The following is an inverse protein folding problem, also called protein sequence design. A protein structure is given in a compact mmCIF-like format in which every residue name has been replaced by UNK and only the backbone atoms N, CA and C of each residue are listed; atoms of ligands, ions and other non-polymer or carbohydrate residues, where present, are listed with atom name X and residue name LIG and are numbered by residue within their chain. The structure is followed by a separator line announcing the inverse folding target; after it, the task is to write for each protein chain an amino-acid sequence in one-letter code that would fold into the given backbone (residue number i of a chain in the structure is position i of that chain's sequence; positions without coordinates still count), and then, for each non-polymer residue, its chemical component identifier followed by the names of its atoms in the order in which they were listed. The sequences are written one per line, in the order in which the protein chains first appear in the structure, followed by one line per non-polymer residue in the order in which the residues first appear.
data_IF_772386740171
#
_entry.id   IF_772386740171
#
_cell.length_a   1.000
_cell.length_b   1.000
_cell.length_c   1.000
_cell.angle_alpha   90.00
_cell.angle_beta   90.00
_cell.angle_gamma   90.00
#
_symmetry.space_group_name_H-M   'P 1'
#
loop_
_entity.id
_entity.type
_entity.pdbx_description
1 polymer ?
#
# COMPACT_ATOMS: atom_id res chain seq x y z
N UNK A 1 -16.83 11.85 2.34
CA UNK A 1 -16.18 12.03 1.25
C UNK A 1 -16.01 12.61 -0.22
N UNK A 2 -16.01 13.14 -1.20
CA UNK A 2 -16.01 13.15 -2.52
C UNK A 2 -15.32 12.18 -3.13
N UNK A 3 -16.13 11.82 -4.53
CA UNK A 3 -15.72 10.90 -5.23
C UNK A 3 -13.84 11.21 -5.43
N UNK A 4 -13.80 11.96 -5.75
CA UNK A 4 -11.83 11.89 -5.90
C UNK A 4 -11.14 11.55 -4.80
N UNK A 5 -11.36 11.90 -3.32
CA UNK A 5 -10.88 11.79 -2.31
C UNK A 5 -11.05 9.97 -1.80
N UNK A 6 -12.10 9.62 -2.34
CA UNK A 6 -11.88 7.86 -2.76
C UNK A 6 -11.27 7.59 -3.25
N UNK A 7 -11.30 8.01 -4.29
CA UNK A 7 -10.44 7.32 -5.40
C UNK A 7 -9.14 7.07 -5.70
N UNK A 8 -8.66 8.68 -4.71
CA UNK A 8 -6.82 8.79 -3.94
C UNK A 8 -6.91 8.02 -2.84
N UNK A 9 -7.31 7.36 -2.12
CA UNK A 9 -7.48 6.89 -1.06
C UNK A 9 -7.12 5.40 -1.52
N UNK A 10 -8.14 4.55 -2.79
CA UNK A 10 -7.79 3.60 -3.28
C UNK A 10 -6.38 3.57 -3.75
N UNK A 11 -5.88 4.91 -4.63
CA UNK A 11 -4.43 4.57 -5.08
C UNK A 11 -3.40 4.31 -3.94
N UNK A 12 -3.92 4.97 -2.93
CA UNK A 12 -3.21 4.91 -2.03
C UNK A 12 -2.94 3.54 -1.15
N UNK A 13 -3.80 2.89 -1.04
CA UNK A 13 -3.91 1.43 -0.41
C UNK A 13 -3.25 0.26 -1.33
N UNK A 14 -3.40 0.66 -2.64
CA UNK A 14 -2.86 -0.13 -3.47
C UNK A 14 -1.82 0.24 -3.49
N UNK A 15 -0.51 1.21 -3.33
CA UNK A 15 -0.17 1.33 -3.27
C UNK A 15 1.00 0.85 -1.73
N UNK A 16 0.27 1.25 -0.82
CA UNK A 16 1.06 0.17 0.37
C UNK A 16 0.56 -1.15 0.58
N UNK A 17 -0.08 -1.76 -0.21
CA UNK A 17 -0.02 -3.16 -0.55
C UNK A 17 0.98 -3.67 -0.80
N UNK A 18 1.58 -2.72 -2.60
CA UNK A 18 2.24 -3.26 -2.73
C UNK A 18 3.73 -3.20 -2.22
N UNK A 19 4.03 -1.94 -1.05
CA UNK A 19 5.23 -1.66 -0.60
C UNK A 19 5.02 -2.81 0.22
N UNK A 20 4.38 -3.56 1.12
CA UNK A 20 4.29 -4.48 2.35
C UNK A 20 5.03 -5.67 1.77
N UNK A 21 4.25 -5.93 0.40
CA UNK A 21 4.86 -7.26 -0.46
C UNK A 21 6.25 -6.84 -0.61
N UNK A 22 7.01 -5.89 -1.09
CA UNK A 22 8.03 -5.63 -0.96
C UNK A 22 9.15 -5.30 0.24
N UNK A 23 8.14 -5.02 1.36
CA UNK A 23 8.97 -5.54 2.50
C UNK A 23 8.90 -6.58 3.33
N UNK A 24 8.01 -7.70 3.02
CA UNK A 24 8.00 -8.91 3.78
C UNK A 24 8.76 -9.66 2.73
N UNK A 25 8.27 -9.37 1.34
CA UNK A 25 8.61 -10.83 0.41
C UNK A 25 9.44 -10.19 -0.81
N UNK A 26 10.40 -9.29 -0.68
CA UNK A 26 10.93 -8.15 -1.12
C UNK A 26 9.78 -8.37 -3.03
N UNK A 27 9.52 -8.67 -2.99
CA UNK A 27 8.38 -9.05 -4.44
C UNK A 27 7.76 -7.84 -4.87
N UNK A 28 7.77 -7.33 -5.93
CA UNK A 28 6.73 -6.11 -6.48
C UNK A 28 5.97 -6.46 -7.65
N UNK A 29 4.77 -6.18 -7.02
CA UNK A 29 3.52 -6.44 -7.54
C UNK A 29 3.62 -5.98 -9.09
N UNK A 30 4.16 -4.62 -8.96
CA UNK A 30 3.88 -3.81 -10.28
C UNK A 30 4.64 -3.93 -11.13
N UNK A 31 5.80 -4.51 -11.16
CA UNK A 31 6.71 -4.47 -12.09
C UNK A 31 6.64 -6.05 -12.48
N UNK A 32 5.66 -6.95 -11.46
CA UNK A 32 5.53 -8.30 -11.96
C UNK A 32 4.32 -8.00 -13.18
N UNK A 33 3.50 -7.10 -13.20
CA UNK A 33 2.26 -7.34 -13.96
C UNK A 33 2.49 -6.56 -15.17
N UNK A 34 3.46 -4.63 -15.36
CA UNK A 34 3.91 -4.20 -16.06
C UNK A 34 5.32 -4.49 -16.43
N UNK A 35 5.91 -5.34 -16.34
CA UNK A 35 7.52 -5.50 -16.72
C UNK A 35 8.63 -4.83 -15.81
N UNK A 36 9.41 -5.27 -15.42
CA UNK A 36 10.91 -5.05 -14.83
C UNK A 36 11.25 -6.25 -13.69
N UNK A 37 12.13 -5.40 -13.13
CA UNK A 37 12.85 -6.47 -12.08
C UNK A 37 11.54 -6.80 -10.86
N UNK A 38 11.16 -7.93 -11.21
CA UNK A 38 9.83 -8.30 -10.09
C UNK A 38 10.58 -9.17 -8.34
N UNK A 39 12.33 -8.76 -8.50
CA UNK A 39 12.52 -9.06 -7.13
C UNK A 39 13.69 -7.58 -6.81
N UNK A 40 12.91 -6.56 -5.54
CA UNK A 40 13.83 -6.23 -5.44
C UNK A 40 14.77 -6.07 -3.77
N UNK A 41 16.22 -6.17 -4.44
CA UNK A 41 17.23 -6.24 -3.37
C UNK A 41 16.72 -5.25 -2.44
N UNK A 42 16.63 -4.75 -1.05
CA UNK A 42 15.66 -3.53 -0.30
C UNK A 42 16.55 -3.77 1.03
N UNK A 43 17.76 -3.33 1.53
CA UNK A 43 18.36 -2.69 2.77
C UNK A 43 17.24 -3.01 3.89
N UNK A 44 17.96 -3.74 4.94
CA UNK A 44 17.24 -4.34 6.15
C UNK A 44 16.29 -3.13 6.76
N UNK A 45 16.93 -2.07 6.50
CA UNK A 45 15.51 -0.77 7.33
C UNK A 45 15.18 -0.38 6.18
N UNK A 46 15.10 -0.53 5.06
CA UNK A 46 13.96 -0.27 4.34
C UNK A 46 12.82 -1.24 4.01
N UNK A 47 13.55 -2.18 4.53
CA UNK A 47 12.78 -3.42 4.59
C UNK A 47 11.25 -2.95 5.68
N UNK A 48 12.07 -2.44 6.87
CA UNK A 48 11.06 -2.19 7.95
C UNK A 48 10.05 -0.90 8.00
N UNK A 49 10.42 -0.04 6.88
CA UNK A 49 9.66 1.36 6.43
C UNK A 49 9.00 0.92 5.61
N UNK A 50 8.73 0.26 4.74
CA UNK A 50 8.06 -0.43 3.79
C UNK A 50 6.89 -1.62 4.40
N UNK A 51 7.26 -2.25 5.28
CA UNK A 51 6.35 -2.91 5.70
C UNK A 51 5.57 -2.47 7.14
N UNK A 52 5.85 -1.06 7.79
CA UNK A 52 5.16 -0.14 8.21
C UNK A 52 4.39 0.75 7.64
N UNK A 53 4.98 1.31 6.27
CA UNK A 53 3.66 1.72 5.17
C UNK A 53 2.49 0.76 5.12
N UNK A 54 3.06 0.04 4.24
CA UNK A 54 1.98 -1.35 3.81
C UNK A 54 1.16 -1.70 5.22
N UNK A 55 1.48 -1.88 6.16
CA UNK A 55 0.18 -2.38 7.23
C UNK A 55 -0.57 -0.90 7.62
N UNK A 56 0.38 0.52 7.80
CA UNK A 56 -0.91 1.90 7.96
C UNK A 56 -1.51 1.64 6.48
N UNK A 57 -1.00 1.92 5.16
CA UNK A 57 -2.55 1.38 4.32
C UNK A 57 -3.62 0.41 4.57
N UNK A 58 -3.24 -0.69 4.50
CA UNK A 58 -4.05 -1.93 4.97
C UNK A 58 -5.04 -1.49 5.96
N UNK A 59 -5.18 -0.43 7.67
CA UNK A 59 -5.90 0.05 8.14
C UNK A 59 -6.02 1.04 7.71
N UNK A 60 -6.13 1.77 6.30
CA UNK A 60 -6.62 2.43 5.79
C UNK A 60 -7.37 2.70 5.30
N UNK A 61 -7.65 1.06 4.25
CA UNK A 61 -8.94 0.44 4.15
C UNK A 61 -9.92 0.58 4.91
N UNK A 62 -9.80 0.60 6.50
CA UNK A 62 -11.37 1.27 7.16
C UNK A 62 -11.65 2.45 7.08
N UNK A 63 -11.03 3.18 7.03
CA UNK A 63 -11.38 5.06 6.40
C UNK A 63 -12.07 4.98 5.10
N UNK A 64 -12.04 3.74 4.26
CA UNK A 64 -12.53 3.65 2.87
C UNK A 64 -13.96 3.71 3.33
N UNK A 65 -14.14 2.49 4.38
CA UNK A 65 -15.47 2.14 4.64
C UNK A 65 -16.41 2.58 5.73
N UNK A 66 -15.55 3.69 6.86
CA UNK A 66 -16.15 4.45 7.66
C UNK A 66 -16.71 5.73 6.96
N UNK A 67 -18.09 5.61 6.77
CA UNK A 67 -18.98 6.60 6.33
C UNK A 67 -19.67 6.91 7.57
N UNK A 68 -19.12 8.13 7.65
CA UNK A 68 -19.27 9.05 8.87
C UNK A 68 -20.61 8.66 9.65
N UNK A 69 -20.11 8.13 10.56
CA UNK A 69 -20.56 8.07 11.83
C UNK A 69 -20.88 9.57 13.06
N UNK A 70 -21.78 10.53 11.57
CA UNK A 70 -21.78 12.01 12.48
C UNK A 70 -22.40 11.27 14.16
N UNK A 71 -20.96 11.94 15.07
CA UNK A 71 -22.10 11.98 16.57
C UNK A 71 -21.86 13.68 16.63
#
# INVERSE_FOLDING_TARGET
MNWLSKTALILVIIGAINWLLVGVFQWDLVTTLFGGDTLRSSSGLSRIIYTLVGIAGVYSISFLFENNKVR
#
